data_IF_285148111126
#
_entry.id   IF_285148111126
#
_cell.length_a   1.000
_cell.length_b   1.000
_cell.length_c   1.000
_cell.angle_alpha   90.00
_cell.angle_beta   90.00
_cell.angle_gamma   90.00
#
_symmetry.space_group_name_H-M   'P 1'
#
loop_
_entity.id
_entity.type
_entity.pdbx_description
1 polymer ?
#
# COMPACT_ATOMS: atom_id res chain seq x y z
N UNK A 1 7.09 -54.47 -3.24
CA UNK A 1 8.18 -53.52 -3.04
C UNK A 1 7.70 -51.80 -3.62
N UNK A 2 7.13 -51.67 -2.13
CA UNK A 2 6.56 -49.90 -2.08
C UNK A 2 7.70 -49.09 -2.50
N UNK A 3 7.38 -48.28 -3.45
CA UNK A 3 8.51 -46.88 -3.89
C UNK A 3 8.32 -46.40 -2.57
N UNK A 4 8.94 -45.76 -1.68
CA UNK A 4 8.72 -44.74 -1.44
C UNK A 4 9.39 -43.26 -2.25
N UNK A 5 8.22 -42.52 -2.44
CA UNK A 5 7.81 -41.32 -3.17
C UNK A 5 8.10 -40.67 -1.96
N UNK A 6 9.25 -39.64 -2.28
CA UNK A 6 9.96 -38.68 -1.50
C UNK A 6 8.59 -37.51 -1.68
N UNK A 7 7.82 -36.83 -0.97
CA UNK A 7 6.58 -35.73 -1.35
C UNK A 7 7.28 -34.14 -0.54
N UNK A 8 7.30 -33.18 -0.93
CA UNK A 8 7.84 -32.38 -0.35
C UNK A 8 6.36 -31.74 0.57
N UNK A 9 6.77 -31.59 1.85
CA UNK A 9 5.60 -30.64 2.66
C UNK A 9 5.33 -29.87 2.57
N UNK A 10 4.17 -28.99 2.08
CA UNK A 10 3.46 -27.67 1.96
C UNK A 10 2.56 -27.69 2.67
N UNK A 11 3.05 -26.50 3.75
CA UNK A 11 1.94 -25.71 4.93
C UNK A 11 1.62 -25.15 4.19
N UNK A 12 0.18 -24.48 5.20
CA UNK A 12 -1.10 -23.22 4.24
C UNK A 12 0.34 -22.56 4.68
N UNK A 13 0.54 -22.25 5.45
CA UNK A 13 1.27 -20.93 5.48
C UNK A 13 2.49 -20.87 3.89
N UNK A 14 2.91 -21.52 3.63
CA UNK A 14 3.98 -21.62 2.13
C UNK A 14 2.94 -22.11 1.24
N UNK A 15 1.68 -22.71 0.95
CA UNK A 15 1.44 -22.09 -0.19
C UNK A 15 0.73 -20.82 -0.28
N UNK A 16 0.46 -20.17 1.18
CA UNK A 16 -0.08 -18.58 0.41
C UNK A 16 1.15 -18.10 0.39
N UNK A 17 2.72 -18.44 0.67
CA UNK A 17 3.37 -17.20 0.51
C UNK A 17 4.11 -17.83 -0.90
N UNK A 18 3.94 -18.89 -1.31
CA UNK A 18 3.78 -19.44 -3.01
C UNK A 18 2.60 -19.06 -4.13
N UNK A 19 1.91 -18.09 -3.02
CA UNK A 19 0.82 -17.50 -4.36
C UNK A 19 -0.62 -17.92 -4.13
N UNK A 20 -0.88 -18.90 -3.56
CA UNK A 20 -1.64 -20.06 -3.53
C UNK A 20 -3.17 -19.39 -2.69
N UNK A 21 -4.30 -18.88 -3.13
CA UNK A 21 -5.62 -18.27 -2.95
C UNK A 21 -6.23 -18.72 -1.34
N UNK A 22 -5.99 -17.96 -0.90
CA UNK A 22 -6.66 -18.61 0.62
C UNK A 22 -7.62 -19.25 0.49
N UNK A 23 -8.45 -19.00 0.03
CA UNK A 23 -9.90 -19.47 -0.29
C UNK A 23 -10.33 -20.64 -0.59
N UNK A 24 -9.09 -21.02 -1.79
CA UNK A 24 -8.64 -22.69 -2.01
C UNK A 24 -8.62 -23.18 -1.48
N UNK A 25 -7.78 -22.85 0.11
CA UNK A 25 -7.23 -24.01 0.98
C UNK A 25 -8.14 -24.68 1.19
N UNK A 26 -9.14 -24.37 2.12
CA UNK A 26 -10.29 -24.98 1.97
C UNK A 26 -10.78 -26.34 1.25
N UNK A 27 -10.34 -26.55 0.43
CA UNK A 27 -10.78 -27.39 -0.61
C UNK A 27 -9.93 -28.74 -0.44
N UNK A 28 -8.83 -28.13 0.12
CA UNK A 28 -6.85 -28.78 0.66
C UNK A 28 -6.98 -29.49 1.62
N UNK A 29 -6.77 -30.87 1.70
CA UNK A 29 -6.37 -31.76 2.18
C UNK A 29 -5.38 -31.94 3.19
N UNK A 30 -4.78 -31.83 4.33
CA UNK A 30 -3.83 -31.54 5.19
C UNK A 30 -3.90 -32.62 5.94
N UNK A 31 -2.47 -33.32 6.35
CA UNK A 31 -2.12 -34.35 7.31
C UNK A 31 -1.89 -34.44 8.51
N UNK A 32 -1.37 -34.83 9.68
CA UNK A 32 -1.43 -34.59 11.23
C UNK A 32 -0.17 -33.71 11.04
N UNK A 33 1.03 -33.50 10.46
CA UNK A 33 2.16 -32.90 10.24
C UNK A 33 1.63 -31.56 9.30
N UNK A 34 0.67 -31.43 9.07
CA UNK A 34 0.00 -30.08 8.58
C UNK A 34 0.12 -29.81 7.29
N UNK A 35 0.69 -30.87 6.36
CA UNK A 35 1.70 -30.95 5.33
C UNK A 35 0.25 -31.22 4.32
N UNK A 36 0.07 -30.78 2.81
CA UNK A 36 -1.07 -30.51 1.95
C UNK A 36 -0.51 -32.33 1.48
N UNK A 37 -1.89 -33.22 1.29
CA UNK A 37 -2.20 -34.32 0.74
C UNK A 37 -1.90 -33.78 -1.05
N UNK A 38 -0.84 -34.22 -1.11
CA UNK A 38 -0.50 -33.42 -3.28
C UNK A 38 -1.33 -34.41 -3.82
N UNK A 39 -1.48 -35.84 -3.51
CA UNK A 39 -2.57 -36.70 -4.24
C UNK A 39 -3.54 -35.93 -4.90
N UNK A 40 -4.00 -36.04 -3.74
CA UNK A 40 -5.79 -35.49 -4.12
C UNK A 40 -6.03 -33.58 -4.16
N UNK A 41 -4.61 -33.05 -4.20
CA UNK A 41 -4.44 -31.82 -4.64
C UNK A 41 -4.44 -31.51 -6.11
N UNK A 42 -4.80 -30.18 -6.67
CA UNK A 42 -4.46 -29.86 -8.06
C UNK A 42 -2.58 -29.66 -8.16
N UNK A 43 -2.07 -29.57 -7.09
CA UNK A 43 -0.99 -29.22 -7.19
C UNK A 43 -0.25 -30.46 -7.79
N UNK A 44 0.97 -30.07 -8.76
CA UNK A 44 2.34 -31.09 -8.52
C UNK A 44 3.34 -30.48 -9.19
N UNK A 45 4.39 -31.79 -8.54
CA UNK A 45 5.69 -31.18 -8.15
C UNK A 45 6.55 -31.93 -8.95
N UNK A 46 7.78 -31.26 -8.99
CA UNK A 46 8.90 -32.06 -10.02
C UNK A 46 10.23 -31.88 -8.88
N UNK A 47 11.18 -32.59 -8.17
CA UNK A 47 12.33 -32.29 -7.86
C UNK A 47 13.13 -32.47 -8.75
N UNK A 48 14.39 -31.60 -8.99
CA UNK A 48 15.60 -32.48 -9.92
C UNK A 48 16.56 -32.18 -8.87
N UNK A 49 17.06 -33.25 -8.33
CA UNK A 49 18.68 -33.35 -7.27
C UNK A 49 19.68 -32.38 -7.74
N UNK A 50 19.60 -32.79 -9.07
CA UNK A 50 21.16 -32.17 -9.58
C UNK A 50 21.22 -30.70 -9.53
N UNK A 51 20.29 -30.02 -9.46
CA UNK A 51 20.08 -28.45 -9.91
C UNK A 51 19.52 -28.09 -8.46
N UNK A 52 18.94 -28.84 -7.27
CA UNK A 52 19.08 -28.57 -6.03
C UNK A 52 17.43 -27.54 -6.26
N UNK A 53 16.78 -28.25 -6.99
CA UNK A 53 15.97 -27.21 -7.59
C UNK A 53 14.12 -28.23 -7.59
N UNK A 54 12.64 -27.63 -6.76
CA UNK A 54 11.79 -28.04 -6.55
C UNK A 54 10.47 -27.07 -7.49
N UNK A 55 10.36 -27.90 -8.53
CA UNK A 55 9.27 -27.08 -9.44
C UNK A 55 8.08 -27.28 -8.88
N UNK A 56 7.22 -26.58 -8.81
CA UNK A 56 5.71 -26.60 -7.73
C UNK A 56 4.68 -26.35 -9.13
N UNK A 57 3.65 -26.86 -9.48
CA UNK A 57 2.48 -26.19 -10.81
C UNK A 57 1.24 -26.27 -9.74
N UNK A 58 0.66 -25.47 -10.59
CA UNK A 58 -0.44 -25.11 -9.84
C UNK A 58 -1.75 -24.17 -10.69
N UNK A 59 -2.81 -24.84 -11.03
CA UNK A 59 -3.83 -23.93 -12.07
C UNK A 59 -3.69 -22.95 -12.03
N UNK A 60 -4.02 -21.98 -13.01
CA UNK A 60 -3.99 -20.43 -12.42
C UNK A 60 -5.13 -20.27 -11.43
N UNK A 61 -6.53 -20.81 -11.40
CA UNK A 61 -7.84 -20.66 -11.12
C UNK A 61 -7.46 -20.27 -9.69
N UNK A 62 -6.44 -21.49 -8.76
CA UNK A 62 -5.88 -21.85 -7.34
C UNK A 62 -5.05 -20.72 -7.00
N UNK A 63 -4.20 -19.78 -7.59
CA UNK A 63 -3.59 -18.77 -7.65
C UNK A 63 -4.45 -17.48 -7.27
N UNK A 64 -3.47 -16.56 -5.97
CA UNK A 64 -4.28 -15.61 -5.82
C UNK A 64 -4.34 -14.62 -6.82
N UNK A 65 -4.89 -13.63 -7.25
CA UNK A 65 -4.70 -12.44 -8.23
C UNK A 65 -3.58 -11.42 -8.11
N UNK A 66 -2.78 -12.16 -8.79
CA UNK A 66 -1.28 -11.01 -8.94
C UNK A 66 -1.56 -9.40 -8.50
N UNK A 67 -2.19 -9.09 -7.50
CA UNK A 67 -1.54 -7.31 -7.02
C UNK A 67 -0.87 -7.11 -6.90
N UNK A 68 -0.06 -6.62 -8.43
CA UNK A 68 1.48 -6.70 -8.11
C UNK A 68 2.06 -5.38 -7.30
N UNK A 69 1.17 -4.73 -6.35
CA UNK A 69 1.68 -3.48 -5.95
C UNK A 69 1.86 -3.54 -4.28
N UNK A 70 1.07 -4.69 -4.23
CA UNK A 70 1.11 -4.96 -2.32
C UNK A 70 1.64 -6.20 -1.86
N UNK A 71 2.19 -7.10 -1.18
CA UNK A 71 2.24 -7.97 -0.22
C UNK A 71 0.35 -8.45 -0.15
N UNK A 72 0.30 -9.99 0.05
CA UNK A 72 -0.59 -10.38 0.80
C UNK A 72 -0.02 -10.11 2.30
N UNK A 73 -1.21 -9.39 2.86
CA UNK A 73 -1.73 -9.02 4.42
C UNK A 73 -0.87 -10.05 5.52
N UNK A 74 -1.15 -11.25 5.27
CA UNK A 74 -0.88 -12.28 6.05
C UNK A 74 0.71 -12.85 6.10
N UNK A 75 1.48 -12.28 5.14
CA UNK A 75 3.14 -12.34 4.71
C UNK A 75 3.73 -10.54 5.07
N UNK A 76 3.24 -9.69 5.64
CA UNK A 76 3.29 -8.33 6.15
C UNK A 76 4.43 -8.84 7.68
N UNK A 77 5.55 -8.99 7.68
CA UNK A 77 6.26 -8.87 9.02
C UNK A 77 6.04 -7.04 9.75
N UNK A 78 5.95 -7.39 11.02
CA UNK A 78 6.44 -6.94 11.74
C UNK A 78 7.99 -5.75 12.12
N UNK A 79 8.96 -7.27 11.91
CA UNK A 79 10.14 -6.96 11.81
C UNK A 79 10.92 -7.00 13.45
N UNK A 80 11.93 -6.69 13.49
CA UNK A 80 12.67 -7.31 14.40
C UNK A 80 12.83 -5.83 15.78
N UNK A 81 12.83 -6.22 16.77
CA UNK A 81 12.95 -5.77 17.71
C UNK A 81 14.52 -4.87 17.51
N UNK A 82 14.41 -3.84 17.96
CA UNK A 82 15.65 -2.80 17.86
C UNK A 82 15.44 -1.15 18.58
N UNK A 83 16.88 -0.70 18.87
CA UNK A 83 17.01 0.64 19.21
C UNK A 83 17.61 1.33 17.77
N UNK A 84 17.11 2.56 17.19
CA UNK A 84 17.65 3.55 16.08
C UNK A 84 17.80 4.64 16.68
N UNK A 85 19.10 5.45 16.65
CA UNK A 85 19.27 6.51 17.08
C UNK A 85 19.90 7.13 15.83
N UNK A 86 19.32 8.41 15.04
CA UNK A 86 19.97 9.42 14.06
C UNK A 86 20.33 10.44 15.34
N UNK A 87 20.78 10.95 14.54
CA UNK A 87 21.58 12.81 15.39
C UNK A 87 22.22 13.23 14.59
N UNK A 88 22.09 14.48 14.62
CA UNK A 88 22.27 15.85 13.54
C UNK A 88 23.37 17.39 14.57
N UNK A 89 24.51 17.42 14.50
CA UNK A 89 25.19 18.58 15.33
C UNK A 89 25.49 19.27 14.01
N UNK A 90 25.41 20.94 14.74
CA UNK A 90 25.73 21.78 13.56
C UNK A 90 26.54 22.96 14.73
N UNK A 91 27.58 23.61 14.31
CA UNK A 91 28.08 24.70 14.91
C UNK A 91 28.60 26.05 13.97
N UNK A 92 28.03 27.33 14.55
CA UNK A 92 28.36 28.45 13.60
C UNK A 92 28.98 29.33 14.61
N UNK A 93 30.36 29.82 13.63
CA UNK A 93 30.76 30.44 14.60
C UNK A 93 30.53 32.08 13.52
N UNK A 94 30.04 33.33 14.83
CA UNK A 94 30.37 34.88 13.46
C UNK A 94 31.21 35.46 13.74
N UNK A 95 32.31 35.78 13.02
CA UNK A 95 33.09 36.59 12.83
C UNK A 95 32.77 37.77 13.36
N UNK A 96 31.62 38.48 12.97
CA UNK A 96 31.45 39.76 13.13
C UNK A 96 30.18 39.54 14.29
N UNK A 97 30.67 40.29 15.71
CA UNK A 97 30.16 40.09 16.77
C UNK A 97 30.84 38.79 17.68
N UNK A 98 31.38 38.25 17.39
CA UNK A 98 32.16 36.58 18.06
C UNK A 98 31.10 35.95 18.92
N UNK A 99 30.20 35.40 18.24
CA UNK A 99 29.19 34.62 18.90
C UNK A 99 29.42 33.49 18.23
N UNK A 100 29.29 32.21 19.30
CA UNK A 100 29.26 30.69 18.76
C UNK A 100 27.90 30.40 18.93
N UNK A 101 27.28 29.51 17.68
CA UNK A 101 25.75 28.96 18.00
C UNK A 101 25.87 27.38 17.73
N UNK A 102 25.39 26.96 19.01
CA UNK A 102 25.18 24.85 19.05
C UNK A 102 24.39 24.59 18.42
N UNK A 103 23.76 23.97 17.78
CA UNK A 103 22.56 23.19 17.14
C UNK A 103 22.60 21.67 17.67
N UNK A 104 22.07 21.03 17.82
CA UNK A 104 21.83 19.75 18.00
C UNK A 104 20.40 19.34 17.76
N UNK A 105 20.31 17.91 17.20
CA UNK A 105 19.12 17.59 17.14
C UNK A 105 19.20 15.79 17.13
N UNK A 106 18.34 15.25 17.93
CA UNK A 106 18.16 13.48 18.10
C UNK A 106 17.06 12.92 17.72
N UNK A 107 17.18 11.88 17.09
CA UNK A 107 16.13 11.16 16.81
C UNK A 107 15.94 9.26 17.47
N UNK A 108 15.65 9.74 18.80
CA UNK A 108 15.90 8.24 19.31
C UNK A 108 14.32 7.53 18.54
N UNK A 109 14.74 5.97 18.70
CA UNK A 109 13.87 5.38 18.23
C UNK A 109 13.72 3.91 19.04
N UNK A 110 12.66 3.24 18.93
CA UNK A 110 12.57 2.15 19.72
C UNK A 110 11.36 1.76 18.94
N UNK A 111 11.97 0.05 18.47
CA UNK A 111 10.84 -1.15 17.78
C UNK A 111 10.49 -2.30 18.64
N UNK A 112 9.14 -2.29 19.38
CA UNK A 112 8.78 -3.77 19.69
C UNK A 112 7.65 -4.52 19.25
N UNK A 113 7.56 -5.57 18.53
CA UNK A 113 7.04 -6.09 18.15
C UNK A 113 5.63 -5.37 16.97
N UNK A 114 5.09 -4.78 16.70
CA UNK A 114 4.48 -4.53 15.79
C UNK A 114 4.81 -2.76 16.40
N UNK A 115 5.11 -2.04 17.63
CA UNK A 115 4.93 -0.68 17.85
C UNK A 115 6.60 -0.35 17.51
N UNK A 116 6.48 1.50 17.30
CA UNK A 116 7.34 1.88 16.84
C UNK A 116 6.86 3.43 17.86
N UNK A 117 7.77 3.88 18.59
CA UNK A 117 8.52 4.32 19.33
C UNK A 117 9.46 5.33 18.35
N UNK A 118 8.72 6.79 18.22
CA UNK A 118 9.34 8.02 17.96
C UNK A 118 9.68 9.36 18.50
N UNK A 119 10.50 9.55 18.29
CA UNK A 119 10.93 10.79 19.31
C UNK A 119 11.57 11.87 17.89
N UNK A 120 11.27 13.28 18.09
CA UNK A 120 12.07 14.07 17.75
C UNK A 120 12.49 15.16 18.90
N UNK A 121 13.62 15.69 19.07
CA UNK A 121 14.32 16.84 20.29
C UNK A 121 15.51 17.23 19.80
N UNK A 122 15.07 18.61 19.52
CA UNK A 122 16.28 19.76 19.38
C UNK A 122 16.03 20.15 20.40
N UNK A 123 17.57 20.91 20.56
CA UNK A 123 18.48 21.63 21.35
C UNK A 123 19.11 22.69 20.80
N UNK A 124 19.25 23.76 21.20
CA UNK A 124 20.06 24.83 20.47
C UNK A 124 20.74 26.08 21.89
N UNK A 125 21.95 26.49 21.87
CA UNK A 125 22.43 27.27 22.52
C UNK A 125 22.74 28.30 21.64
N UNK A 126 22.29 29.60 21.63
CA UNK A 126 22.52 30.75 20.99
C UNK A 126 23.35 31.23 22.36
N UNK A 127 24.42 32.56 21.99
CA UNK A 127 24.45 33.38 22.73
C UNK A 127 23.87 33.75 24.14
N UNK A 128 23.01 34.28 23.36
CA UNK A 128 22.01 34.35 24.55
C UNK A 128 20.96 34.09 25.37
N UNK A 129 20.36 32.71 24.47
CA UNK A 129 19.30 31.66 25.10
C UNK A 129 19.74 30.01 24.45
N UNK A 130 19.55 29.34 25.75
CA UNK A 130 19.25 27.76 25.52
C UNK A 130 17.72 27.46 25.65
N UNK A 131 17.58 26.49 24.49
CA UNK A 131 16.53 26.22 23.96
C UNK A 131 16.30 24.69 23.85
N UNK A 132 15.54 23.72 24.80
CA UNK A 132 15.50 22.35 24.68
C UNK A 132 14.20 22.30 24.34
N UNK A 133 14.01 21.21 22.75
CA UNK A 133 12.53 20.79 22.12
C UNK A 133 12.04 19.95 21.88
N UNK A 134 10.81 19.54 22.32
CA UNK A 134 10.37 18.01 21.74
C UNK A 134 9.20 18.00 20.38
N UNK A 135 9.49 18.50 19.38
CA UNK A 135 8.81 18.14 17.85
C UNK A 135 7.68 17.34 18.65
N UNK A 136 7.76 16.26 18.72
CA UNK A 136 6.66 14.85 18.81
C UNK A 136 7.55 13.92 19.53
N UNK A 137 6.98 12.77 20.66
CA UNK A 137 6.91 11.46 21.28
C UNK A 137 6.15 11.31 21.24
N UNK A 138 6.12 10.11 19.85
CA UNK A 138 4.86 8.98 20.02
C UNK A 138 4.94 7.44 19.76
N UNK A 139 4.05 6.78 20.04
CA UNK A 139 4.01 5.13 19.83
C UNK A 139 3.16 5.11 18.89
N UNK A 140 3.55 4.48 17.59
CA UNK A 140 2.19 3.93 16.64
C UNK A 140 2.27 2.45 16.16
N UNK A 141 1.26 2.33 15.46
CA UNK A 141 1.10 0.53 15.36
C UNK A 141 0.21 0.47 13.95
N UNK A 142 1.13 -0.30 13.18
CA UNK A 142 -0.13 -0.38 11.82
C UNK A 142 -1.54 -1.96 12.50
N UNK A 143 -2.81 -1.14 11.86
CA UNK A 143 -3.89 -2.54 12.12
C UNK A 143 -4.28 -2.78 10.23
N UNK A 144 -4.01 -3.98 10.12
CA UNK A 144 -3.81 -4.49 9.27
C UNK A 144 -5.04 -4.97 8.71
N UNK A 145 -5.90 -5.30 9.35
CA UNK A 145 -7.78 -5.46 9.15
C UNK A 145 -8.59 -3.95 8.86
N UNK A 146 -7.80 -2.89 9.31
CA UNK A 146 -8.60 -2.19 8.82
C UNK A 146 -7.77 -0.82 7.84
N UNK A 147 -6.72 -1.41 7.61
CA UNK A 147 -5.59 -0.91 7.06
C UNK A 147 -5.21 0.66 7.50
N UNK A 148 -5.27 0.93 8.88
CA UNK A 148 -5.03 2.00 9.85
C UNK A 148 -4.05 1.88 10.38
N UNK A 149 -3.22 3.07 10.94
CA UNK A 149 -2.34 3.53 11.58
C UNK A 149 -2.94 4.50 12.91
N UNK A 150 -2.76 3.31 14.13
CA UNK A 150 -2.90 4.24 15.65
C UNK A 150 -1.92 4.68 15.99
N UNK A 151 -1.82 5.50 16.64
CA UNK A 151 -1.04 6.67 17.11
C UNK A 151 -1.60 7.41 17.98
N UNK A 152 -0.47 7.11 19.34
CA UNK A 152 -0.90 7.61 21.09
C UNK A 152 0.68 8.01 21.46
N UNK A 153 -0.07 9.73 21.35
CA UNK A 153 1.25 10.43 22.38
C UNK A 153 1.14 12.07 21.51
N UNK A 154 2.27 12.46 21.45
CA UNK A 154 2.68 13.62 20.59
C UNK A 154 2.81 13.53 19.46
N UNK A 155 1.50 14.37 18.34
CA UNK A 155 1.68 14.42 16.96
C UNK A 155 1.17 15.65 16.32
N UNK A 156 0.91 15.48 15.05
CA UNK A 156 0.27 16.56 14.38
C UNK A 156 -0.75 16.15 13.76
N UNK A 157 -1.87 16.55 13.79
CA UNK A 157 -2.97 15.94 12.79
C UNK A 157 -2.34 15.80 11.43
N UNK A 158 -3.29 15.23 10.58
CA UNK A 158 -3.50 14.64 8.92
C UNK A 158 -3.83 16.11 8.32
N UNK A 159 -3.11 17.27 7.63
CA UNK A 159 -3.49 18.13 6.77
C UNK A 159 -4.08 18.48 5.39
N UNK A 160 -5.06 16.49 5.19
CA UNK A 160 -5.59 16.24 4.17
C UNK A 160 -6.74 17.49 3.74
N UNK A 161 -7.89 18.16 4.74
CA UNK A 161 -8.48 18.84 4.91
C UNK A 161 -8.40 20.22 5.15
N UNK A 162 -8.00 20.21 6.37
CA UNK A 162 -7.93 21.63 7.06
C UNK A 162 -6.47 21.49 7.72
N UNK A 163 -5.83 22.51 8.31
CA UNK A 163 -4.28 23.38 8.93
C UNK A 163 -4.27 21.80 10.12
N UNK A 164 -2.56 21.51 9.93
CA UNK A 164 -2.30 20.89 10.48
C UNK A 164 -2.48 21.08 12.11
N UNK A 165 -2.99 20.69 12.99
CA UNK A 165 -2.64 21.26 14.44
C UNK A 165 -2.24 19.75 15.73
N UNK A 166 -1.28 20.64 16.31
CA UNK A 166 -0.31 19.60 17.49
C UNK A 166 -1.61 19.02 18.42
N UNK A 167 -1.26 17.91 18.75
CA UNK A 167 -2.21 17.27 20.08
C UNK A 167 -1.08 16.56 20.94
N UNK A 168 -1.72 16.09 21.91
CA UNK A 168 -1.40 15.06 22.71
C UNK A 168 -2.65 14.54 23.10
N UNK A 169 -2.36 12.94 22.48
CA UNK A 169 -3.74 11.75 22.81
C UNK A 169 -3.40 11.08 21.58
N UNK A 170 -4.88 10.32 21.07
CA UNK A 170 -4.58 9.60 20.17
C UNK A 170 -5.24 9.61 18.82
N UNK A 171 -5.12 9.06 17.83
CA UNK A 171 -4.99 9.54 16.53
C UNK A 171 -5.13 7.78 15.45
N UNK A 172 -6.50 8.11 15.09
CA UNK A 172 -6.36 6.85 14.13
C UNK A 172 -6.28 7.31 12.52
N UNK A 173 -6.03 6.81 11.69
CA UNK A 173 -6.14 6.89 10.60
C UNK A 173 -5.90 6.01 9.68
N UNK A 174 -6.32 6.59 8.20
CA UNK A 174 -6.39 5.22 7.12
C UNK A 174 -5.13 5.47 6.49
N UNK A 175 -4.04 4.52 6.70
CA UNK A 175 -2.91 4.14 6.11
C UNK A 175 -2.77 3.98 4.70
N UNK A 176 -3.10 4.69 3.60
CA UNK A 176 -2.54 4.49 2.33
C UNK A 176 -1.39 3.21 1.79
N UNK A 177 -0.36 3.98 2.45
CA UNK A 177 0.83 2.61 2.10
C UNK A 177 0.56 1.17 2.24
N UNK A 178 -0.76 0.82 3.30
CA UNK A 178 -1.32 -0.57 3.14
C UNK A 178 -2.43 -0.62 1.82
N UNK A 179 -2.86 0.09 1.11
CA UNK A 179 -3.69 -0.53 0.55
C UNK A 179 -2.52 -0.13 -1.35
N UNK A 180 -3.22 -0.96 -2.34
CA UNK A 180 -2.51 -0.92 -3.60
C UNK A 180 -2.78 0.69 -4.21
N UNK A 181 -1.84 1.13 -5.14
CA UNK A 181 -2.02 2.29 -5.68
C UNK A 181 -3.07 2.12 -5.94
N UNK A 182 -3.55 1.41 -7.26
CA UNK A 182 -4.47 1.12 -8.09
C UNK A 182 -5.99 1.25 -7.52
N UNK A 183 -5.96 0.92 -6.45
CA UNK A 183 -7.51 0.78 -5.49
C UNK A 183 -7.70 2.28 -4.66
N UNK A 184 -6.44 2.70 -4.50
CA UNK A 184 -6.75 4.50 -3.55
C UNK A 184 -6.90 5.51 -4.70
N UNK A 185 -6.18 5.24 -6.06
CA UNK A 185 -6.19 6.42 -6.92
C UNK A 185 -7.57 5.99 -7.99
N UNK A 186 -8.38 7.47 -8.22
CA UNK A 186 -9.51 7.54 -9.08
C UNK A 186 -9.33 7.08 -10.61
N UNK A 187 -9.87 6.12 -10.62
CA UNK A 187 -10.18 5.66 -12.15
C UNK A 187 -11.63 5.57 -13.32
N UNK A 188 -11.57 6.20 -14.35
CA UNK A 188 -12.82 6.63 -14.63
C UNK A 188 -13.36 5.08 -15.02
N UNK A 189 -14.79 4.77 -15.08
CA UNK A 189 -15.79 3.89 -15.27
C UNK A 189 -16.06 3.77 -16.91
N UNK A 190 -15.51 3.60 -17.54
CA UNK A 190 -15.43 3.29 -19.15
C UNK A 190 -17.36 2.61 -19.04
N UNK A 191 -18.45 2.67 -19.44
CA UNK A 191 -19.82 2.00 -19.61
C UNK A 191 -20.13 2.20 -20.95
N UNK A 192 -20.54 1.56 -21.75
CA UNK A 192 -21.25 1.34 -23.09
C UNK A 192 -22.17 0.04 -23.31
N UNK A 193 -22.78 -0.10 -24.24
CA UNK A 193 -23.40 -0.89 -25.05
C UNK A 193 -23.34 -1.54 -26.42
N UNK A 194 -22.42 -2.53 -26.79
CA UNK A 194 -22.46 -3.05 -27.44
C UNK A 194 -23.28 -3.92 -28.51
N UNK A 195 -23.88 -4.07 -29.39
CA UNK A 195 -25.20 -4.47 -30.59
C UNK A 195 -24.67 -5.57 -30.45
N UNK A 196 -23.47 -6.38 -31.02
CA UNK A 196 -22.87 -7.74 -31.19
C UNK A 196 -21.79 -7.80 -30.55
N UNK A 197 -20.76 -9.04 -30.95
CA UNK A 197 -19.93 -9.10 -30.35
C UNK A 197 -18.78 -8.33 -31.20
N UNK A 198 -18.14 -7.16 -30.29
CA UNK A 198 -17.50 -5.92 -30.32
C UNK A 198 -15.56 -5.98 -29.96
N UNK A 199 -15.16 -5.63 -30.54
CA UNK A 199 -13.96 -4.71 -30.01
C UNK A 199 -13.96 -3.48 -29.46
N UNK A 200 -13.90 -3.67 -28.27
CA UNK A 200 -13.56 -2.15 -27.02
C UNK A 200 -11.95 -1.98 -27.47
N UNK A 201 -11.55 -0.98 -27.72
CA UNK A 201 -10.27 -0.41 -27.90
C UNK A 201 -10.62 1.18 -27.27
N UNK A 202 -9.33 1.40 -26.21
CA UNK A 202 -9.40 2.83 -25.22
C UNK A 202 -8.06 3.25 -25.34
N UNK A 203 -8.30 4.54 -26.14
CA UNK A 203 -6.63 5.55 -26.29
C UNK A 203 -6.77 6.46 -25.61
N UNK A 204 -5.56 6.93 -25.31
CA UNK A 204 -4.77 7.88 -24.48
C UNK A 204 -4.04 9.24 -25.46
N UNK A 205 -4.76 9.91 -25.46
CA UNK A 205 -3.86 11.25 -26.50
C UNK A 205 -3.49 10.06 -27.71
N UNK A 206 -3.92 9.62 -28.55
CA UNK A 206 -4.04 8.73 -29.53
C UNK A 206 -3.14 7.47 -29.70
N UNK A 207 -2.97 6.89 -28.15
CA UNK A 207 -2.40 5.89 -28.11
C UNK A 207 -3.25 4.75 -27.21
N UNK A 208 -2.78 3.32 -28.10
CA UNK A 208 -3.79 2.21 -27.67
C UNK A 208 -3.48 2.24 -26.06
N UNK A 209 -4.37 2.42 -25.53
CA UNK A 209 -3.94 1.70 -24.07
C UNK A 209 -4.42 0.70 -23.57
N UNK A 210 -5.75 0.17 -23.65
CA UNK A 210 -6.36 -1.00 -23.76
C UNK A 210 -7.08 -1.35 -24.59
N UNK A 211 -7.27 -2.74 -25.20
CA UNK A 211 -8.16 -3.68 -26.25
C UNK A 211 -9.13 -4.79 -25.77
N UNK A 212 -9.93 -4.78 -25.68
CA UNK A 212 -10.80 -6.27 -24.96
C UNK A 212 -12.38 -6.61 -25.82
N UNK A 213 -12.12 -7.74 -25.55
CA UNK A 213 -13.57 -8.30 -26.69
C UNK A 213 -14.73 -8.48 -25.75
N UNK A 214 -16.12 -8.05 -26.12
CA UNK A 214 -17.33 -7.87 -25.13
C UNK A 214 -17.94 -8.75 -25.99
N UNK A 215 -18.75 -9.24 -25.33
CA UNK A 215 -19.87 -9.89 -25.90
C UNK A 215 -21.12 -8.88 -26.37
N UNK A 216 -22.47 -9.10 -26.55
CA UNK A 216 -23.98 -7.98 -26.80
C UNK A 216 -24.39 -7.96 -25.75
N UNK A 217 -24.53 -6.41 -25.44
CA UNK A 217 -25.36 -5.90 -24.38
C UNK A 217 -24.34 -5.14 -23.65
N UNK A 218 -24.70 -4.56 -22.61
CA UNK A 218 -23.99 -3.75 -21.11
C UNK A 218 -22.67 -4.44 -21.37
N UNK A 219 -21.35 -3.81 -21.32
CA UNK A 219 -20.40 -3.52 -20.30
C UNK A 219 -19.73 -2.80 -19.87
N UNK A 220 -18.90 -3.10 -18.96
CA UNK A 220 -17.72 -1.88 -18.09
C UNK A 220 -16.76 -2.62 -17.96
N UNK A 221 -15.61 -1.46 -18.50
CA UNK A 221 -14.51 -1.61 -18.48
C UNK A 221 -14.01 -0.78 -17.47
N UNK A 222 -13.61 -1.11 -15.74
CA UNK A 222 -13.18 -0.63 -14.66
C UNK A 222 -11.75 -0.68 -14.31
N UNK A 223 -11.43 -0.31 -13.21
CA UNK A 223 -10.07 -0.01 -12.73
C UNK A 223 -9.16 -1.20 -12.52
N UNK A 224 -9.92 -2.32 -12.14
CA UNK A 224 -9.30 -3.55 -12.22
C UNK A 224 -8.37 -3.71 -13.87
N UNK A 225 -8.77 -3.39 -14.96
CA UNK A 225 -8.65 -4.06 -15.89
C UNK A 225 -7.38 -2.53 -16.32
N UNK A 226 -7.81 -1.44 -16.00
CA UNK A 226 -6.64 -0.16 -16.67
C UNK A 226 -6.30 0.15 -15.66
N UNK A 227 -6.29 0.12 -14.48
CA UNK A 227 -5.12 0.84 -13.60
C UNK A 227 -4.05 0.45 -13.47
N UNK A 228 -3.38 -0.64 -13.83
CA UNK A 228 -2.07 -0.45 -14.15
C UNK A 228 -1.31 -0.27 -15.42
N UNK A 229 -2.36 0.57 -16.51
CA UNK A 229 -1.75 0.83 -17.90
C UNK A 229 -0.85 2.08 -17.75
N UNK A 230 -0.88 2.61 -16.97
CA UNK A 230 -0.53 3.86 -15.98
C UNK A 230 -1.07 4.92 -16.95
N UNK A 231 -2.51 4.90 -16.92
CA UNK A 231 -3.23 5.80 -17.30
C UNK A 231 -3.07 7.21 -16.48
N UNK A 232 -3.14 7.97 -17.48
CA UNK A 232 -2.75 9.28 -16.86
C UNK A 232 -4.02 10.61 -17.09
N UNK A 233 -4.06 11.66 -16.61
CA UNK A 233 -5.10 12.28 -16.25
C UNK A 233 -5.46 12.97 -17.89
N UNK A 234 -6.70 13.29 -18.13
CA UNK A 234 -6.78 13.60 -19.76
C UNK A 234 -7.95 13.28 -19.79
N UNK A 235 -8.14 12.85 -21.41
CA UNK A 235 -9.74 12.56 -22.34
C UNK A 235 -9.17 10.84 -22.98
N UNK A 236 -10.05 10.36 -22.27
CA UNK A 236 -9.84 8.65 -22.79
C UNK A 236 -10.93 8.68 -24.26
N UNK A 237 -10.34 8.14 -25.54
CA UNK A 237 -10.98 7.68 -26.32
C UNK A 237 -11.80 6.91 -26.39
N UNK A 238 -12.77 6.25 -26.76
CA UNK A 238 -13.22 5.04 -26.71
C UNK A 238 -14.05 4.75 -28.01
N UNK A 239 -13.19 3.46 -28.82
CA UNK A 239 -14.11 2.80 -29.80
C UNK A 239 -14.56 1.51 -29.87
N UNK A 240 -15.49 1.42 -30.36
CA UNK A 240 -16.59 0.24 -30.21
C UNK A 240 -16.67 -0.34 -31.72
N UNK A 241 -15.75 -1.12 -31.93
CA UNK A 241 -15.95 -1.73 -33.09
C UNK A 241 -16.83 -3.26 -33.06
N UNK A 242 -18.39 -2.92 -34.01
CA UNK A 242 -19.33 -4.17 -33.89
C UNK A 242 -18.73 -4.50 -35.36
N UNK A 243 -19.24 -6.02 -34.66
CA UNK A 243 -19.18 -7.05 -35.69
C UNK A 243 -19.80 -6.87 -36.97
N UNK A 244 -20.72 -6.20 -37.02
CA UNK A 244 -21.15 -5.39 -38.16
C UNK A 244 -20.94 -4.55 -39.56
N UNK A 245 -19.41 -4.08 -38.56
CA UNK A 245 -18.60 -3.19 -39.18
C UNK A 245 -18.70 -1.63 -38.82
N UNK A 246 -19.89 -1.44 -37.95
CA UNK A 246 -20.24 -0.36 -37.07
C UNK A 246 -19.27 0.31 -36.60
N UNK A 247 -19.15 1.35 -36.08
CA UNK A 247 -18.06 1.66 -35.01
C UNK A 247 -18.43 2.91 -33.92
N UNK A 248 -18.72 2.56 -32.97
CA UNK A 248 -18.99 4.06 -31.71
C UNK A 248 -18.20 4.70 -31.34
N UNK A 249 -17.98 5.67 -30.82
CA UNK A 249 -16.97 6.36 -31.03
C UNK A 249 -17.48 7.42 -29.64
N UNK A 250 -16.97 7.89 -28.31
CA UNK A 250 -16.92 8.29 -27.17
C UNK A 250 -16.07 9.20 -26.37
N UNK A 251 -16.37 9.85 -25.91
CA UNK A 251 -15.03 10.52 -24.80
C UNK A 251 -15.34 10.06 -23.93
N UNK A 252 -14.34 9.77 -22.28
CA UNK A 252 -14.47 9.44 -21.19
C UNK A 252 -13.48 10.78 -20.38
N UNK A 253 -14.20 11.79 -19.91
CA UNK A 253 -13.18 12.35 -19.37
C UNK A 253 -12.72 11.74 -17.81
N UNK A 254 -11.10 12.31 -18.20
CA UNK A 254 -10.15 11.55 -16.88
C UNK A 254 -10.01 12.65 -15.60
N UNK A 255 -10.26 13.05 -15.50
CA UNK A 255 -10.07 14.38 -14.17
C UNK A 255 -9.81 12.96 -12.73
N UNK A 256 -9.01 13.75 -11.84
CA UNK A 256 -8.81 13.74 -10.71
C UNK A 256 -8.90 15.20 -10.02
N UNK A 257 -10.18 15.42 -8.99
CA UNK A 257 -9.94 16.20 -8.40
C UNK A 257 -8.92 15.93 -6.94
N UNK A 258 -8.69 16.81 -6.11
CA UNK A 258 -7.70 16.54 -4.99
C UNK A 258 -8.15 15.87 -3.83
N UNK A 259 -9.32 15.95 -3.85
CA UNK A 259 -10.46 15.16 -2.89
C UNK A 259 -11.58 14.05 -3.54
N UNK A 260 -11.29 13.75 -4.85
CA UNK A 260 -11.61 12.61 -5.27
C UNK A 260 -11.16 11.35 -4.77
N UNK A 261 -12.19 10.17 -4.47
CA UNK A 261 -11.69 8.68 -3.77
C UNK A 261 -12.72 7.69 -4.95
N UNK A 262 -11.79 6.75 -5.12
CA UNK A 262 -12.49 5.99 -5.67
C UNK A 262 -13.92 5.03 -5.61
N UNK A 263 -14.33 4.76 -5.77
CA UNK A 263 -16.01 3.95 -5.60
C UNK A 263 -15.22 3.16 -4.66
N UNK A 264 -16.48 2.82 -3.61
CA UNK A 264 -15.79 1.62 -2.49
C UNK A 264 -14.96 1.84 -1.47
N UNK A 265 -14.02 3.09 -2.06
CA UNK A 265 -12.99 3.65 -0.99
C UNK A 265 -13.17 4.53 -0.06
N UNK A 266 -12.76 4.70 1.29
CA UNK A 266 -13.25 5.70 2.32
C UNK A 266 -11.41 5.98 2.99
N UNK A 267 -11.49 7.65 2.68
CA UNK A 267 -10.02 7.87 3.56
C UNK A 267 -11.02 8.24 5.24
N UNK A 268 -10.22 8.26 5.99
CA UNK A 268 -10.85 8.47 7.35
C UNK A 268 -9.78 9.09 8.00
N UNK A 269 -9.50 10.43 9.26
CA UNK A 269 -8.91 10.17 10.41
C UNK A 269 -9.39 11.05 11.35
N UNK A 270 -9.52 10.52 12.95
CA UNK A 270 -9.96 10.43 13.74
C UNK A 270 -9.26 10.48 14.68
N UNK A 271 -9.00 12.03 15.49
CA UNK A 271 -7.94 12.33 16.33
C UNK A 271 -8.71 13.35 17.66
N UNK A 272 -8.49 12.55 18.92
CA UNK A 272 -9.04 12.87 20.21
C UNK A 272 -7.84 13.37 21.09
N UNK A 273 -7.58 14.23 21.84
CA UNK A 273 -6.86 14.67 22.60
C UNK A 273 -7.00 16.00 22.75
N UNK A 274 -5.92 16.59 23.40
CA UNK A 274 -5.30 17.80 23.98
C UNK A 274 -4.38 18.67 22.50
N UNK A 275 -4.79 19.96 22.64
CA UNK A 275 -4.02 20.58 21.79
C UNK A 275 -2.68 20.89 22.54
N UNK A 276 -1.47 20.59 22.13
CA UNK A 276 -0.80 21.57 22.26
C UNK A 276 -0.04 22.68 21.91
N UNK A 277 0.26 23.13 23.19
CA UNK A 277 0.73 24.85 22.59
C UNK A 277 1.88 24.74 22.03
N UNK A 278 1.74 25.44 21.03
CA UNK A 278 3.20 26.09 20.07
C UNK A 278 3.78 27.18 21.19
N UNK A 279 4.95 27.44 21.81
CA UNK A 279 5.36 28.83 22.22
C UNK A 279 5.67 29.46 20.44
N UNK A 280 5.19 30.48 20.61
CA UNK A 280 5.20 31.29 19.53
C UNK A 280 5.90 32.51 19.72
N UNK A 281 7.05 32.63 20.22
CA UNK A 281 8.03 33.24 21.42
C UNK A 281 8.40 34.35 19.72
N UNK A 282 7.96 34.41 18.19
CA UNK A 282 8.96 34.51 17.42
C UNK A 282 8.26 35.37 16.61
N UNK A 283 6.86 35.64 16.91
CA UNK A 283 5.50 36.10 16.06
C UNK A 283 5.24 37.35 17.15
N UNK A 284 6.27 38.80 17.42
CA UNK A 284 5.87 39.99 17.54
C UNK A 284 7.02 40.78 17.30
#
# INVERSE_FOLDING_TARGET
SMTQTLEPCLTKEKLIKYGIAIQELHGLQFDNEQCVLLEHSPLKYTYNAANQSLLLNAPSKILSPIDSEIADENIWDDGINAFLLNYRANYLHSKVGGEDSYFGQIQPGFNFGPWRLRNLSSWQNLSSEKKFESAYIYAERGLKKIKSKLTVGDKYTSADLFDSVPFRGFSLNKDESMIPFSQRTYYPTIRGIAKTNATVEVRQNGYLIYSTSVPPGQFEIGREQIADLGVGVGVLDVSIYEKNGQVQNYTVPYSTPVLSLPDGYSKYSVTIGRYREVNNDYID
#
